data_IF_825058217853
#
_entry.id   IF_825058217853
#
_cell.length_a   1.000
_cell.length_b   1.000
_cell.length_c   1.000
_cell.angle_alpha   90.00
_cell.angle_beta   90.00
_cell.angle_gamma   90.00
#
_symmetry.space_group_name_H-M   'P 1'
#
loop_
_entity.id
_entity.type
_entity.pdbx_description
1 polymer ?
#
# COMPACT_ATOMS: atom_id res chain seq x y z
N UNK A 1 -38.78 -1.30 17.47
CA UNK A 1 -37.92 -1.49 17.72
C UNK A 1 -37.16 -2.83 16.86
N UNK A 2 -36.47 -2.64 15.80
CA UNK A 2 -35.89 -3.70 15.01
C UNK A 2 -34.72 -3.31 14.43
N UNK A 3 -33.47 -2.86 15.65
CA UNK A 3 -32.16 -2.67 15.49
C UNK A 3 -31.35 -4.08 15.51
N UNK A 4 -31.91 -5.01 14.89
CA UNK A 4 -30.93 -6.30 14.84
C UNK A 4 -29.87 -6.25 13.16
N UNK A 5 -28.77 -5.16 13.58
CA UNK A 5 -27.77 -4.82 13.00
C UNK A 5 -26.60 -6.08 13.00
N UNK A 6 -26.63 -6.44 11.22
CA UNK A 6 -25.67 -7.76 11.25
C UNK A 6 -24.55 -6.44 10.97
N UNK A 7 -24.12 -6.78 12.39
CA UNK A 7 -22.68 -6.29 12.56
C UNK A 7 -21.69 -6.09 11.67
N UNK A 8 -21.74 -7.50 10.77
CA UNK A 8 -20.90 -8.06 9.74
C UNK A 8 -21.38 -8.17 8.66
N UNK A 9 -21.67 -7.67 7.43
CA UNK A 9 -21.85 -7.99 6.35
C UNK A 9 -21.05 -8.09 4.78
N UNK A 10 -21.39 -8.15 3.90
CA UNK A 10 -20.41 -8.76 2.90
C UNK A 10 -19.39 -7.93 2.84
N UNK A 11 -19.25 -6.59 2.54
CA UNK A 11 -18.16 -5.61 2.59
C UNK A 11 -17.11 -6.01 3.62
N UNK A 12 -17.32 -6.26 4.72
CA UNK A 12 -16.28 -6.71 5.71
C UNK A 12 -16.15 -8.13 5.02
N UNK A 13 -16.50 -9.10 4.68
CA UNK A 13 -15.43 -10.73 4.33
C UNK A 13 -15.13 -9.80 2.59
N UNK A 14 -14.98 -8.81 2.10
CA UNK A 14 -13.92 -8.32 1.02
C UNK A 14 -13.28 -7.63 1.87
N UNK A 15 -13.19 -7.15 2.76
CA UNK A 15 -11.97 -6.36 3.80
C UNK A 15 -11.13 -7.53 4.22
N UNK A 16 -11.77 -8.51 4.81
CA UNK A 16 -11.08 -9.94 5.25
C UNK A 16 -10.38 -10.47 4.18
N UNK A 17 -10.78 -10.67 2.91
CA UNK A 17 -10.30 -11.11 1.98
C UNK A 17 -8.89 -10.25 1.65
N UNK A 18 -9.30 -9.22 1.73
CA UNK A 18 -7.96 -8.60 1.13
C UNK A 18 -7.23 -7.86 2.10
N UNK A 19 -7.34 -7.99 3.37
CA UNK A 19 -6.50 -8.35 4.34
C UNK A 19 -5.74 -9.74 4.81
N UNK A 20 -5.96 -10.85 4.02
CA UNK A 20 -5.56 -12.00 3.90
C UNK A 20 -4.78 -11.90 3.27
N UNK A 21 -4.74 -11.64 2.09
CA UNK A 21 -4.01 -11.02 0.75
C UNK A 21 -2.65 -10.19 0.65
N UNK A 22 -3.06 -8.84 1.44
CA UNK A 22 -1.70 -8.50 2.10
C UNK A 22 -0.90 -9.01 2.46
N UNK A 23 -1.75 -9.39 3.95
CA UNK A 23 -0.41 -10.31 4.84
C UNK A 23 -0.07 -11.52 4.46
N UNK A 24 -0.80 -12.25 3.47
CA UNK A 24 0.55 -13.05 2.75
C UNK A 24 1.75 -12.88 2.04
N UNK A 25 1.29 -11.55 1.25
CA UNK A 25 1.96 -10.98 0.29
C UNK A 25 3.49 -10.35 1.27
N UNK A 26 3.08 -10.17 2.14
CA UNK A 26 4.21 -9.18 3.25
C UNK A 26 5.10 -10.29 4.15
N UNK A 27 4.19 -11.42 4.22
CA UNK A 27 5.03 -12.62 4.95
C UNK A 27 5.85 -12.84 3.53
N UNK A 28 5.65 -13.59 2.41
CA UNK A 28 6.11 -14.10 1.33
C UNK A 28 8.06 -12.77 1.14
N UNK A 29 7.09 -11.79 1.32
CA UNK A 29 8.60 -10.49 1.43
C UNK A 29 9.42 -10.72 2.28
N UNK A 30 9.29 -10.80 3.45
CA UNK A 30 10.05 -11.01 4.99
C UNK A 30 10.90 -12.33 5.16
N UNK A 31 10.07 -13.39 4.65
CA UNK A 31 10.44 -14.78 4.15
C UNK A 31 12.08 -15.03 3.94
N UNK A 32 12.52 -13.96 2.69
CA UNK A 32 13.57 -14.18 2.20
C UNK A 32 14.71 -13.49 2.79
N UNK A 33 14.19 -12.57 3.81
CA UNK A 33 15.47 -11.97 4.57
C UNK A 33 15.91 -13.20 5.32
N UNK A 34 14.97 -14.02 6.13
CA UNK A 34 15.16 -14.83 7.05
C UNK A 34 15.81 -16.32 6.56
N UNK A 35 15.42 -16.42 5.06
CA UNK A 35 15.52 -17.65 3.98
C UNK A 35 17.19 -17.69 3.81
N UNK A 36 17.89 -16.68 3.49
CA UNK A 36 18.95 -16.63 2.62
C UNK A 36 20.06 -16.23 3.68
N UNK A 37 20.19 -15.95 5.54
CA UNK A 37 20.79 -16.58 6.02
C UNK A 37 20.81 -17.75 6.76
N UNK A 38 19.82 -18.61 6.31
CA UNK A 38 19.67 -19.82 6.49
C UNK A 38 20.16 -20.95 5.45
N UNK A 39 20.17 -20.39 4.38
CA UNK A 39 20.66 -20.31 3.35
C UNK A 39 22.32 -20.66 3.27
N UNK A 40 22.85 -19.73 3.72
CA UNK A 40 24.16 -18.96 3.62
C UNK A 40 24.55 -19.78 4.57
N UNK A 41 24.54 -19.86 5.86
CA UNK A 41 24.99 -20.80 6.96
C UNK A 41 25.40 -22.34 6.85
N UNK A 42 26.56 -22.40 7.15
CA UNK A 42 26.32 -23.88 6.98
C UNK A 42 25.82 -24.59 8.35
N UNK A 43 24.98 -25.49 7.78
CA UNK A 43 23.98 -26.31 8.84
C UNK A 43 23.91 -27.80 8.36
N UNK A 44 24.69 -29.02 9.57
CA UNK A 44 24.55 -30.10 8.57
C UNK A 44 23.53 -30.86 8.43
N UNK A 45 23.59 -31.28 7.25
CA UNK A 45 22.61 -32.04 6.25
C UNK A 45 21.52 -31.19 5.61
N UNK A 46 21.99 -29.61 5.41
CA UNK A 46 21.19 -28.52 4.67
C UNK A 46 21.57 -28.25 3.14
N UNK A 47 20.94 -28.29 2.10
CA UNK A 47 21.31 -27.43 0.99
C UNK A 47 22.55 -26.61 1.27
N UNK A 48 23.42 -26.04 1.10
CA UNK A 48 24.35 -24.92 1.74
C UNK A 48 24.72 -23.95 0.47
N UNK A 49 24.67 -22.81 0.08
CA UNK A 49 25.25 -21.92 -1.08
C UNK A 49 26.46 -20.67 -0.54
N UNK A 50 27.15 -21.16 -1.21
CA UNK A 50 28.38 -20.09 -1.17
C UNK A 50 28.07 -18.71 -1.89
N UNK A 51 27.18 -18.02 -1.29
CA UNK A 51 26.77 -16.65 -2.02
C UNK A 51 27.47 -15.90 -0.60
N UNK A 52 28.39 -14.67 -1.43
CA UNK A 52 28.95 -13.33 -1.09
C UNK A 52 27.88 -12.09 -0.77
N UNK A 53 27.93 -11.26 0.17
CA UNK A 53 26.95 -10.27 0.32
C UNK A 53 26.54 -10.08 -0.62
N UNK A 54 27.60 -9.45 -2.19
CA UNK A 54 26.94 -8.83 -3.04
C UNK A 54 25.65 -9.36 -3.63
N UNK A 55 26.19 -10.45 -4.02
CA UNK A 55 25.04 -12.02 -4.29
C UNK A 55 23.57 -11.77 -3.52
N UNK A 56 23.85 -11.94 -2.31
CA UNK A 56 22.53 -12.01 -1.04
C UNK A 56 21.93 -10.64 -1.47
N UNK A 57 22.52 -9.66 -1.52
CA UNK A 57 21.83 -8.16 -1.82
C UNK A 57 21.14 -7.91 -3.07
N UNK A 58 21.92 -8.55 -3.95
CA UNK A 58 21.24 -8.29 -5.14
C UNK A 58 19.51 -9.83 -5.34
N UNK A 59 20.13 -10.61 -4.65
CA UNK A 59 18.77 -11.28 -4.38
C UNK A 59 17.32 -11.13 -3.86
N UNK A 60 17.93 -10.04 -2.53
CA UNK A 60 16.97 -9.41 -1.86
C UNK A 60 16.08 -8.51 -2.99
N UNK A 61 16.94 -7.24 -3.40
CA UNK A 61 16.74 -6.72 -4.62
C UNK A 61 16.28 -6.36 -5.24
N UNK A 62 16.12 -7.54 -5.96
CA UNK A 62 15.47 -8.24 -7.05
C UNK A 62 14.00 -8.09 -7.25
N UNK A 63 13.37 -8.23 -6.33
CA UNK A 63 12.32 -8.36 -6.10
C UNK A 63 11.48 -6.92 -6.40
N UNK A 64 12.10 -5.89 -5.97
CA UNK A 64 11.55 -4.60 -6.34
C UNK A 64 11.71 -3.92 -7.68
N UNK A 65 12.89 -4.85 -8.21
CA UNK A 65 13.24 -4.54 -9.93
C UNK A 65 11.70 -4.70 -10.47
N UNK A 66 11.01 -5.80 -10.54
CA UNK A 66 9.74 -6.27 -10.81
C UNK A 66 8.65 -5.27 -10.13
N UNK A 67 8.73 -5.34 -9.01
CA UNK A 67 7.33 -4.53 -8.22
C UNK A 67 6.97 -2.62 -8.64
N UNK A 68 8.71 -1.88 -9.37
CA UNK A 68 8.56 -0.57 -9.57
C UNK A 68 8.08 -0.35 -10.89
N UNK A 69 8.13 -1.48 -11.70
CA UNK A 69 7.94 -1.57 -13.57
C UNK A 69 6.35 -1.87 -13.45
N UNK A 70 5.92 -2.89 -12.51
CA UNK A 70 4.53 -3.09 -12.30
C UNK A 70 3.34 -2.12 -12.40
N UNK A 71 4.22 -1.05 -10.74
CA UNK A 71 2.98 -0.38 -9.95
C UNK A 71 2.42 0.37 -11.28
N UNK A 72 2.93 1.05 -12.27
CA UNK A 72 1.95 2.18 -12.76
C UNK A 72 1.04 1.26 -13.73
N UNK A 73 1.39 0.15 -14.36
CA UNK A 73 0.81 -0.52 -15.73
C UNK A 73 -0.33 -1.09 -14.79
N UNK A 74 -0.23 -1.67 -13.23
CA UNK A 74 -1.02 -2.46 -12.77
C UNK A 74 -2.23 -1.66 -12.13
N UNK A 75 -2.36 0.07 -12.05
CA UNK A 75 -2.98 0.45 -11.46
C UNK A 75 -4.00 0.45 -12.61
N UNK A 76 -3.54 0.78 -14.00
CA UNK A 76 -4.55 0.98 -15.08
C UNK A 76 -5.29 -0.38 -15.38
N UNK A 77 -4.26 -1.62 -15.61
CA UNK A 77 -5.30 -2.64 -15.47
C UNK A 77 -6.10 -3.10 -14.87
N UNK A 78 -5.53 -2.78 -13.88
CA UNK A 78 -6.81 -3.45 -12.30
C UNK A 78 -7.95 -2.21 -12.61
N UNK A 79 -7.94 -1.13 -13.27
CA UNK A 79 -9.37 -0.30 -13.58
C UNK A 79 -9.93 -1.00 -14.67
N UNK A 80 -9.81 -1.29 -15.63
CA UNK A 80 -10.23 -1.26 -16.90
C UNK A 80 -10.67 -2.86 -17.22
N UNK A 81 -9.83 -3.67 -16.17
CA UNK A 81 -9.87 -5.32 -16.70
C UNK A 81 -10.85 -6.04 -15.25
N UNK A 82 -11.05 -5.51 -14.35
CA UNK A 82 -11.66 -5.62 -13.32
C UNK A 82 -10.30 -6.12 -11.99
N UNK A 83 -10.62 -5.78 -10.92
CA UNK A 83 -9.51 -5.78 -10.13
C UNK A 83 -9.76 -6.93 -9.42
N UNK A 84 -10.16 -8.34 -9.26
CA UNK A 84 -10.41 -9.47 -8.74
C UNK A 84 -9.40 -10.50 -9.16
N UNK A 85 -9.60 -10.11 -11.07
CA UNK A 85 -8.63 -10.99 -11.76
C UNK A 85 -7.19 -10.77 -10.93
N UNK A 86 -6.84 -9.57 -11.82
CA UNK A 86 -5.71 -9.05 -10.92
C UNK A 86 -4.83 -9.94 -9.50
N UNK A 87 -6.00 -9.33 -8.57
CA UNK A 87 -5.78 -9.54 -7.50
C UNK A 87 -5.54 -11.18 -7.03
N UNK A 88 -6.15 -11.72 -7.52
CA UNK A 88 -5.87 -13.27 -7.59
C UNK A 88 -4.93 -13.73 -8.09
N UNK A 89 -4.46 -13.58 -9.68
CA UNK A 89 -3.24 -13.40 -10.06
C UNK A 89 -1.82 -13.23 -9.32
N UNK A 90 -2.22 -12.42 -9.02
CA UNK A 90 -1.23 -11.68 -7.70
C UNK A 90 -0.36 -12.26 -6.86
N UNK A 91 -1.45 -12.70 -6.24
CA UNK A 91 -1.29 -13.82 -5.12
C UNK A 91 -0.86 -15.14 -5.68
N UNK A 92 -1.82 -15.65 -6.37
CA UNK A 92 -1.39 -16.91 -7.05
C UNK A 92 -0.10 -17.09 -7.78
N UNK A 93 0.32 -16.76 -8.43
CA UNK A 93 1.47 -16.26 -9.53
C UNK A 93 2.71 -15.97 -8.33
N UNK A 94 2.60 -14.89 -7.38
CA UNK A 94 3.68 -14.82 -6.39
C UNK A 94 3.54 -15.96 -5.72
N UNK A 95 2.29 -16.91 -5.24
CA UNK A 95 2.80 -18.25 -4.04
C UNK A 95 3.25 -19.41 -5.14
N UNK A 96 3.05 -18.77 -6.31
CA UNK A 96 3.71 -20.27 -7.27
C UNK A 96 5.53 -19.94 -7.22
N UNK A 97 5.78 -18.83 -7.61
CA UNK A 97 7.19 -18.45 -7.50
C UNK A 97 8.08 -18.88 -6.05
N UNK A 98 6.83 -18.59 -5.16
CA UNK A 98 7.50 -18.76 -3.77
C UNK A 98 7.51 -20.14 -3.56
N UNK A 99 6.63 -20.93 -4.06
CA UNK A 99 6.94 -22.60 -3.59
C UNK A 99 8.02 -22.53 -4.81
N UNK A 100 8.36 -22.64 -6.10
CA UNK A 100 9.34 -23.01 -6.84
C UNK A 100 10.58 -22.39 -6.68
N UNK A 101 11.01 -21.57 -5.72
CA UNK A 101 11.71 -21.00 -4.99
C UNK A 101 13.17 -21.71 -4.51
N UNK A 102 13.01 -23.02 -3.67
CA UNK A 102 13.68 -24.04 -3.76
C UNK A 102 14.63 -24.14 -4.47
N UNK A 103 13.49 -24.87 -5.47
CA UNK A 103 13.91 -25.48 -7.04
C UNK A 103 15.01 -24.69 -7.50
N UNK A 104 14.18 -23.07 -7.97
CA UNK A 104 15.20 -22.45 -8.42
C UNK A 104 16.28 -21.70 -7.77
N UNK A 105 16.51 -21.81 -6.80
CA UNK A 105 18.00 -22.28 -5.61
C UNK A 105 19.02 -22.69 -6.17
N UNK A 106 18.12 -24.27 -6.14
CA UNK A 106 19.44 -25.19 -6.36
C UNK A 106 19.44 -25.60 -7.46
N UNK A 107 19.08 -25.64 -8.59
CA UNK A 107 19.19 -25.75 -10.07
C UNK A 107 19.78 -24.00 -10.70
N UNK A 108 19.33 -23.59 -9.89
CA UNK A 108 19.79 -22.15 -10.62
C UNK A 108 20.50 -21.47 -10.03
N UNK A 109 20.78 -21.43 -8.61
CA UNK A 109 21.91 -21.12 -8.04
C UNK A 109 20.94 -19.06 -7.87
N UNK A 110 22.23 -18.47 -7.22
CA UNK A 110 21.67 -17.42 -6.89
C UNK A 110 20.85 -16.66 -8.09
N UNK A 111 21.08 -17.02 -9.44
CA UNK A 111 20.59 -16.36 -10.97
C UNK A 111 18.98 -16.96 -10.71
N UNK A 112 19.04 -17.75 -10.89
CA UNK A 112 17.44 -18.60 -10.64
C UNK A 112 16.36 -17.89 -9.39
N UNK A 113 17.32 -17.76 -8.17
CA UNK A 113 16.75 -16.99 -7.29
C UNK A 113 16.09 -15.69 -7.19
N UNK A 114 16.96 -14.96 -8.47
CA UNK A 114 16.89 -13.56 -8.67
C UNK A 114 15.74 -13.66 -9.70
N UNK A 115 15.56 -14.86 -11.05
CA UNK A 115 14.57 -14.86 -11.71
C UNK A 115 13.62 -14.77 -10.87
N UNK A 116 12.93 -15.74 -10.31
CA UNK A 116 11.73 -16.14 -8.85
C UNK A 116 11.57 -14.80 -8.48
N UNK A 117 12.35 -14.13 -7.85
CA UNK A 117 11.92 -12.82 -7.00
C UNK A 117 11.71 -11.59 -7.89
N UNK A 118 12.17 -11.44 -9.23
CA UNK A 118 11.18 -10.41 -10.32
C UNK A 118 10.22 -11.12 -10.48
N UNK A 119 10.04 -12.10 -10.78
CA UNK A 119 8.45 -12.61 -11.29
C UNK A 119 7.67 -12.52 -9.96
N UNK A 120 7.99 -12.86 -8.57
CA UNK A 120 7.09 -12.38 -7.33
C UNK A 120 6.68 -10.82 -7.78
N UNK A 121 8.06 -9.91 -7.73
CA UNK A 121 7.30 -8.62 -7.91
C UNK A 121 7.07 -8.25 -8.67
N UNK A 122 6.94 -8.31 -9.97
CA UNK A 122 5.83 -8.24 -11.33
C UNK A 122 4.39 -8.88 -10.50
N UNK A 123 4.41 -10.41 -9.97
CA UNK A 123 3.00 -10.33 -9.81
C UNK A 123 2.41 -9.52 -8.81
N UNK A 124 3.00 -9.00 -7.42
CA UNK A 124 3.04 -8.47 -6.11
C UNK A 124 2.55 -6.90 -6.82
N UNK A 125 3.05 -6.06 -7.69
CA UNK A 125 2.31 -4.85 -8.16
C UNK A 125 1.13 -4.86 -8.57
N UNK A 126 0.54 -5.96 -8.63
CA UNK A 126 -1.25 -6.00 -8.79
C UNK A 126 -2.24 -5.95 -7.55
N UNK A 127 -1.08 -6.59 -6.54
CA UNK A 127 -2.11 -6.59 -5.29
C UNK A 127 -2.53 -4.97 -4.47
N UNK A 128 -1.87 -4.19 -4.39
CA UNK A 128 -2.01 -2.86 -3.93
C UNK A 128 -2.88 -2.05 -4.70
N UNK A 129 -2.71 -2.30 -5.87
CA UNK A 129 -3.63 -1.30 -7.08
C UNK A 129 -4.92 -1.93 -6.98
N UNK A 130 -5.31 -3.54 -6.96
CA UNK A 130 -6.26 -4.36 -6.88
C UNK A 130 -7.04 -4.06 -5.58
N UNK A 131 -6.29 -3.86 -4.47
CA UNK A 131 -7.19 -3.73 -3.05
C UNK A 131 -8.03 -1.87 -3.09
N UNK A 132 -7.22 -1.24 -3.85
CA UNK A 132 -7.56 0.21 -4.03
C UNK A 132 -8.75 0.01 -4.45
N UNK A 133 -8.50 -0.41 -6.00
CA UNK A 133 -9.96 -0.35 -6.77
C UNK A 133 -11.08 -1.01 -6.30
N UNK A 134 -10.69 -2.21 -5.51
CA UNK A 134 -12.43 -2.65 -4.60
C UNK A 134 -12.46 -1.90 -3.39
N UNK A 135 -11.83 -1.09 -2.55
CA UNK A 135 -11.88 -0.42 -1.32
C UNK A 135 -12.77 0.88 -2.38
N UNK A 136 -12.04 1.48 -3.56
CA UNK A 136 -13.47 2.34 -4.02
C UNK A 136 -14.44 2.24 -3.92
N UNK A 137 -15.02 0.97 -4.47
CA UNK A 137 -16.25 0.70 -4.59
C UNK A 137 -17.12 -0.35 -3.25
N UNK A 138 -16.05 -0.94 -2.59
CA UNK A 138 -16.73 -1.07 -1.43
C UNK A 138 -16.94 -0.62 0.06
N UNK A 139 -16.11 0.55 -0.07
CA UNK A 139 -15.70 1.05 1.28
C UNK A 139 -16.52 2.11 1.18
N UNK A 140 -17.64 2.83 1.96
CA UNK A 140 -18.60 3.81 1.80
C UNK A 140 -17.63 4.96 2.83
N UNK A 141 -17.84 6.63 2.16
CA UNK A 141 -17.03 7.39 3.00
C UNK A 141 -17.10 7.82 4.73
N UNK A 142 -18.37 6.97 5.10
CA UNK A 142 -18.26 7.19 6.67
C UNK A 142 -17.64 5.88 7.74
N UNK A 143 -16.90 4.86 6.76
CA UNK A 143 -16.41 4.01 7.45
C UNK A 143 -15.29 3.34 6.73
N UNK A 144 -14.94 4.05 5.27
CA UNK A 144 -13.29 4.54 4.60
C UNK A 144 -12.33 4.14 5.61
N UNK A 145 -12.03 4.77 6.70
CA UNK A 145 -10.45 5.14 7.06
C UNK A 145 -10.68 4.07 7.90
N UNK A 146 -11.66 3.10 8.54
CA UNK A 146 -11.74 1.68 9.69
C UNK A 146 -11.41 0.75 8.36
N UNK A 147 -11.66 0.69 6.64
CA UNK A 147 -11.93 -0.54 6.02
C UNK A 147 -10.57 -0.34 5.66
N UNK A 148 -10.15 0.73 5.30
CA UNK A 148 -8.61 0.82 5.05
C UNK A 148 -7.56 0.82 5.79
N UNK A 149 -7.47 1.13 6.97
CA UNK A 149 -7.02 1.27 8.15
C UNK A 149 -6.92 -0.47 8.28
N UNK A 150 -7.48 -1.14 8.53
CA UNK A 150 -7.64 -2.57 8.51
C UNK A 150 -7.18 -3.24 7.05
N UNK A 151 -7.16 -3.12 5.87
CA UNK A 151 -6.45 -3.66 5.30
C UNK A 151 -4.65 -3.29 5.31
N UNK A 152 -4.45 -2.07 5.57
CA UNK A 152 -3.17 -1.59 5.75
C UNK A 152 -2.65 -2.08 6.86
N UNK A 153 -3.59 -2.89 8.26
CA UNK A 153 -3.05 -3.57 8.77
C UNK A 153 -2.36 -4.68 9.07
N UNK A 154 -2.55 -5.35 7.38
CA UNK A 154 -2.26 -6.31 6.95
C UNK A 154 -0.88 -6.37 7.02
N UNK A 155 0.30 -5.43 6.70
CA UNK A 155 1.30 -4.94 6.30
C UNK A 155 2.63 -5.61 7.71
N UNK A 156 2.06 -4.75 8.65
CA UNK A 156 2.62 -5.21 10.06
C UNK A 156 2.39 -6.63 10.67
N UNK A 157 0.83 -6.98 10.57
CA UNK A 157 0.85 -8.32 10.64
C UNK A 157 1.43 -9.71 10.08
N UNK A 158 1.44 -9.41 8.95
CA UNK A 158 2.17 -10.05 8.00
C UNK A 158 3.85 -10.42 8.19
N UNK A 159 4.27 -8.86 8.13
CA UNK A 159 5.75 -9.04 8.77
C UNK A 159 6.28 -9.90 10.29
N UNK A 160 5.23 -9.27 11.23
CA UNK A 160 5.34 -9.97 12.58
C UNK A 160 4.93 -11.70 11.89
N UNK A 161 4.17 -12.36 11.33
CA UNK A 161 4.02 -13.68 11.37
C UNK A 161 4.86 -14.03 10.54
N UNK A 162 5.31 -13.97 9.54
CA UNK A 162 6.29 -14.28 8.34
C UNK A 162 7.67 -14.18 8.82
N UNK A 163 8.45 -13.34 9.49
CA UNK A 163 9.46 -13.45 10.45
C UNK A 163 9.60 -14.57 11.53
N UNK A 164 8.59 -14.51 12.37
CA UNK A 164 8.24 -15.49 13.40
C UNK A 164 8.44 -17.18 13.16
N UNK A 165 6.89 -17.37 11.68
CA UNK A 165 7.27 -18.48 11.41
C UNK A 165 8.30 -19.06 10.58
N UNK A 166 8.92 -17.84 9.96
CA UNK A 166 10.35 -18.13 8.89
C UNK A 166 11.01 -18.82 9.76
N UNK A 167 11.63 -18.13 10.79
CA UNK A 167 12.55 -18.15 11.79
C UNK A 167 12.42 -20.11 12.93
N UNK A 168 11.31 -20.67 12.93
CA UNK A 168 10.73 -21.43 13.57
C UNK A 168 11.09 -22.85 12.41
N UNK A 169 10.15 -22.29 11.13
CA UNK A 169 10.32 -23.29 9.83
C UNK A 169 11.80 -23.66 9.81
N UNK A 170 12.83 -22.38 9.81
CA UNK A 170 14.08 -22.98 9.52
C UNK A 170 14.96 -23.46 10.29
N UNK A 171 14.31 -23.23 11.74
CA UNK A 171 15.03 -24.64 12.68
C UNK A 171 14.78 -25.69 12.83
N UNK A 172 13.68 -26.42 11.69
CA UNK A 172 12.81 -27.54 11.55
C UNK A 172 13.35 -28.51 10.95
N UNK A 173 12.79 -29.59 11.12
CA UNK A 173 14.23 -30.91 10.10
C UNK A 173 13.42 -30.66 8.64
N UNK A 174 12.45 -29.81 8.23
CA UNK A 174 12.11 -29.05 7.13
C UNK A 174 13.14 -28.08 6.38
N UNK A 175 14.17 -27.77 7.38
CA UNK A 175 15.28 -26.27 7.30
C UNK A 175 14.84 -25.18 6.16
N UNK A 176 15.67 -24.72 5.68
CA UNK A 176 15.11 -23.42 5.12
C UNK A 176 13.92 -23.39 4.01
N UNK A 177 13.80 -24.59 2.74
CA UNK A 177 13.10 -25.11 1.96
C UNK A 177 11.98 -25.08 2.54
N UNK A 178 11.39 -25.16 3.99
CA UNK A 178 10.11 -25.25 4.41
C UNK A 178 9.30 -24.04 4.93
N UNK A 179 9.99 -22.43 4.73
CA UNK A 179 9.90 -22.08 5.04
C UNK A 179 8.75 -21.43 3.46
N UNK A 180 9.47 -21.52 2.22
CA UNK A 180 8.76 -21.38 1.07
C UNK A 180 7.95 -22.09 0.75
N UNK A 181 7.84 -23.30 1.29
CA UNK A 181 6.35 -24.40 1.00
C UNK A 181 5.32 -24.34 1.79
N UNK A 182 5.64 -23.98 3.24
CA UNK A 182 4.35 -23.13 3.94
C UNK A 182 3.82 -22.32 3.24
N UNK A 183 4.39 -20.83 3.11
CA UNK A 183 3.87 -19.86 2.94
C UNK A 183 3.55 -19.94 1.50
N UNK A 184 4.00 -20.47 0.58
CA UNK A 184 3.42 -20.00 -1.37
C UNK A 184 1.80 -21.07 -1.01
N UNK A 185 1.92 -22.32 0.00
CA UNK A 185 1.16 -23.09 0.01
C UNK A 185 -0.76 -22.43 0.58
N UNK A 186 -0.12 -21.52 1.60
CA UNK A 186 -0.87 -20.73 2.41
C UNK A 186 -1.33 -19.33 1.19
N UNK A 187 -0.60 -18.98 0.47
CA UNK A 187 -0.78 -17.99 -0.39
C UNK A 187 -1.29 -18.57 -1.33
N UNK A 188 -1.06 -19.71 -2.48
CA UNK A 188 -1.91 -20.44 -2.95
C UNK A 188 -3.75 -20.60 -2.17
N UNK A 189 -3.82 -20.87 -1.47
CA UNK A 189 -4.94 -21.59 -0.61
C UNK A 189 -5.80 -20.33 -0.73
N UNK A 190 -4.96 -18.50 -0.55
CA UNK A 190 -5.32 -17.27 -0.53
C UNK A 190 -6.00 -16.89 -1.43
N UNK A 191 -5.46 -17.15 -2.89
CA UNK A 191 -5.53 -17.16 -3.81
C UNK A 191 -6.92 -17.74 -4.56
N UNK A 192 -6.80 -18.97 -4.56
CA UNK A 192 -8.25 -19.58 -5.13
C UNK A 192 -9.92 -19.09 -4.28
N UNK A 193 -9.35 -18.65 -2.73
CA UNK A 193 -10.49 -17.82 -2.11
C UNK A 193 -10.80 -16.78 -2.29
N UNK A 194 -9.79 -16.14 -2.95
CA UNK A 194 -10.24 -14.89 -3.51
C UNK A 194 -10.87 -15.13 -4.76
N UNK A 195 -10.38 -16.29 -5.65
CA UNK A 195 -11.58 -16.46 -7.48
C UNK A 195 -12.55 -16.97 -6.55
N UNK A 196 -13.04 -17.30 -5.58
CA UNK A 196 -14.77 -17.58 -5.06
C UNK A 196 -14.95 -16.69 -4.27
N UNK A 197 -14.51 -16.09 -3.69
CA UNK A 197 -14.93 -15.05 -2.15
C UNK A 197 -14.98 -13.81 -2.40
N UNK A 198 -13.81 -13.11 -3.69
CA UNK A 198 -14.53 -12.11 -3.68
C UNK A 198 -15.12 -11.71 -5.27
N UNK A 199 -15.81 -10.63 -4.82
CA UNK A 199 -17.08 -9.59 -6.01
C UNK A 199 -16.21 -8.49 -6.61
N UNK A 200 -16.45 -7.99 -7.79
CA UNK A 200 -15.80 -6.85 -8.38
C UNK A 200 -16.40 -5.73 -7.92
N UNK A 201 -17.87 -6.03 -8.03
CA UNK A 201 -19.00 -4.90 -7.76
C UNK A 201 -19.75 -5.50 -6.41
N UNK A 202 -20.36 -4.70 -5.90
CA UNK A 202 -21.62 -4.91 -4.75
C UNK A 202 -23.06 -5.81 -5.70
N UNK A 203 -22.98 -5.17 -7.01
CA UNK A 203 -24.76 -5.49 -7.37
C UNK A 203 -24.05 -6.88 -8.00
N UNK A 204 -22.83 -7.37 -8.67
CA UNK A 204 -22.52 -8.59 -9.00
C UNK A 204 -22.43 -9.98 -7.48
N UNK A 205 -22.37 -9.01 -6.35
CA UNK A 205 -22.36 -10.09 -5.51
C UNK A 205 -23.42 -11.05 -5.12
N UNK A 206 -23.36 -12.74 -5.44
CA UNK A 206 -24.67 -13.48 -5.36
C UNK A 206 -25.12 -13.19 -4.12
N UNK A 207 -24.28 -13.12 -3.00
CA UNK A 207 -24.97 -13.47 -1.70
C UNK A 207 -25.38 -12.09 -0.75
N UNK A 208 -25.36 -11.10 -1.52
CA UNK A 208 -25.70 -9.78 -0.97
C UNK A 208 -27.26 -9.35 -0.64
N UNK A 209 -27.64 -9.09 0.60
CA UNK A 209 -28.86 -8.69 0.96
C UNK A 209 -28.84 -7.83 0.11
N UNK A 210 -30.39 -7.63 -0.01
CA UNK A 210 -30.88 -6.02 -0.34
C UNK A 210 -30.26 -4.91 0.43
N UNK A 211 -30.63 -5.01 1.72
CA UNK A 211 -30.56 -3.40 2.86
C UNK A 211 -29.18 -3.57 2.88
N UNK A 212 -28.33 -4.57 2.67
CA UNK A 212 -26.75 -3.83 2.41
C UNK A 212 -26.52 -3.19 1.30
N UNK A 213 -27.11 -3.24 -0.16
CA UNK A 213 -27.02 -3.05 -1.48
C UNK A 213 -27.76 -1.57 -1.67
N UNK A 214 -28.85 -1.30 -1.09
CA UNK A 214 -29.35 -0.13 -0.59
C UNK A 214 -28.53 0.60 0.20
N UNK A 215 -27.87 0.43 1.21
CA UNK A 215 -27.42 1.02 2.25
C UNK A 215 -25.82 1.71 1.61
N UNK A 216 -24.93 0.87 0.80
CA UNK A 216 -23.88 1.07 0.19
C UNK A 216 -24.10 2.31 -0.95
N UNK A 217 -25.48 1.77 -2.03
CA UNK A 217 -26.07 2.78 -2.84
C UNK A 217 -26.21 4.26 -2.66
N UNK A 218 -27.05 4.35 -1.17
CA UNK A 218 -27.28 5.28 -0.64
C UNK A 218 -26.02 6.31 0.36
N UNK A 219 -24.97 5.45 0.20
CA UNK A 219 -24.18 6.36 0.82
C UNK A 219 -23.26 6.62 0.48
N UNK A 220 -22.69 6.61 -0.57
CA UNK A 220 -21.81 5.95 -1.47
C UNK A 220 -22.25 7.85 -2.41
N UNK A 221 -23.08 8.54 -2.40
CA UNK A 221 -23.52 9.45 -3.21
C UNK A 221 -23.48 9.66 -4.58
N UNK A 222 -22.48 9.09 -5.46
CA UNK A 222 -21.95 9.19 -6.52
C UNK A 222 -21.52 7.51 -6.63
N UNK A 223 -21.65 6.85 -7.05
CA UNK A 223 -21.00 5.52 -7.47
C UNK A 223 -20.04 5.74 -8.29
N UNK A 224 -18.85 4.94 -7.90
CA UNK A 224 -18.00 4.66 -8.88
C UNK A 224 -18.49 4.25 -10.46
N UNK A 225 -17.73 5.01 -11.65
CA UNK A 225 -18.09 4.77 -12.73
C UNK A 225 -17.48 2.81 -12.91
N UNK A 226 -18.57 2.57 -13.66
CA UNK A 226 -17.95 1.09 -14.12
C UNK A 226 -17.93 1.24 -15.54
N UNK A 227 -17.19 1.81 -16.58
CA UNK A 227 -16.95 2.41 -17.92
C UNK A 227 -15.61 1.66 -17.90
N UNK A 228 -14.93 0.91 -18.62
CA UNK A 228 -13.92 0.10 -18.45
C UNK A 228 -12.92 1.11 -19.81
N UNK A 229 -14.02 1.70 -20.33
CA UNK A 229 -13.06 2.59 -21.42
C UNK A 229 -12.63 3.93 -21.40
N UNK A 230 -12.97 4.64 -20.01
CA UNK A 230 -12.94 5.89 -19.90
C UNK A 230 -10.95 5.96 -20.01
N UNK A 231 -11.17 7.30 -20.47
CA UNK A 231 -9.87 7.83 -20.85
C UNK A 231 -9.07 7.74 -19.46
N UNK A 232 -7.73 7.92 -19.66
CA UNK A 232 -7.35 8.62 -18.21
C UNK A 232 -6.80 10.02 -18.32
N UNK A 233 -7.32 11.20 -17.55
CA UNK A 233 -6.67 12.23 -17.39
C UNK A 233 -5.51 12.28 -17.36
N UNK A 234 -4.76 11.80 -17.62
CA UNK A 234 -2.92 11.82 -17.21
C UNK A 234 -2.61 12.92 -16.85
N UNK A 235 -2.67 14.27 -17.81
CA UNK A 235 -1.84 15.41 -17.57
C UNK A 235 -2.51 16.41 -16.61
N UNK A 236 -3.99 16.07 -16.28
CA UNK A 236 -4.85 16.93 -15.20
C UNK A 236 -4.15 16.13 -14.02
N UNK A 237 -4.29 14.83 -13.72
CA UNK A 237 -3.96 14.07 -12.59
C UNK A 237 -2.59 14.52 -12.24
N UNK A 238 -1.47 14.29 -13.01
CA UNK A 238 -0.06 14.92 -12.66
C UNK A 238 0.09 16.05 -12.57
N UNK A 239 -0.49 17.46 -13.24
CA UNK A 239 -0.20 18.51 -13.02
C UNK A 239 -0.90 19.18 -11.38
N UNK A 240 -2.02 18.24 -11.24
CA UNK A 240 -2.98 18.67 -9.66
C UNK A 240 -1.80 18.94 -8.63
N UNK A 241 -2.65 19.96 -7.89
CA UNK A 241 -1.64 20.16 -6.39
C UNK A 241 -1.88 19.12 -5.36
N UNK A 242 -2.97 18.77 -5.42
CA UNK A 242 -2.88 17.74 -4.10
C UNK A 242 -2.62 16.03 -4.82
N UNK A 243 -2.48 15.70 -5.68
CA UNK A 243 -1.63 14.55 -6.08
C UNK A 243 -0.56 14.99 -6.26
N UNK A 244 0.34 16.12 -6.45
CA UNK A 244 1.56 16.07 -6.24
C UNK A 244 2.14 16.28 -4.84
N UNK A 245 1.20 16.43 -4.11
CA UNK A 245 1.36 16.72 -2.38
C UNK A 245 1.38 15.54 -2.08
N UNK A 246 0.53 14.60 -2.31
CA UNK A 246 0.15 13.24 -2.13
C UNK A 246 1.63 12.42 -2.65
N UNK A 247 2.23 12.53 -3.58
CA UNK A 247 2.99 12.27 -3.89
C UNK A 247 4.26 12.40 -3.07
N UNK A 248 4.76 13.41 -2.86
CA UNK A 248 5.61 14.08 -2.17
C UNK A 248 5.50 13.43 -0.91
N UNK A 249 4.40 13.63 0.22
CA UNK A 249 4.14 12.84 1.26
C UNK A 249 4.56 11.40 1.39
N UNK A 250 4.12 10.59 0.33
CA UNK A 250 4.50 9.32 0.35
C UNK A 250 5.73 8.94 0.05
N UNK A 251 6.43 10.02 -0.63
CA UNK A 251 7.97 9.64 -0.59
C UNK A 251 8.65 10.19 0.64
N UNK A 252 8.31 11.40 1.10
CA UNK A 252 8.97 11.49 2.81
C UNK A 252 8.71 10.33 3.66
N UNK A 253 7.22 9.97 3.83
CA UNK A 253 7.37 8.96 3.97
C UNK A 253 8.19 7.19 4.27
N UNK A 254 8.08 7.40 2.84
CA UNK A 254 8.97 5.83 2.31
C UNK A 254 10.51 6.40 2.39
N UNK A 255 10.78 7.19 2.88
CA UNK A 255 12.72 7.48 2.84
C UNK A 255 12.62 7.39 4.14
N UNK A 256 12.09 7.71 5.34
CA UNK A 256 12.12 8.11 6.83
C UNK A 256 11.69 6.22 6.85
N UNK A 257 10.89 6.02 6.70
CA UNK A 257 10.22 4.26 7.10
C UNK A 257 11.32 3.38 6.87
N UNK A 258 12.09 3.35 5.73
CA UNK A 258 13.62 2.63 5.16
C UNK A 258 14.48 3.01 6.20
N UNK A 259 14.27 4.57 6.37
CA UNK A 259 15.69 4.26 7.06
C UNK A 259 15.93 4.00 8.14
N UNK A 260 14.45 4.28 9.12
CA UNK A 260 14.64 3.43 10.31
C UNK A 260 14.73 1.95 10.04
N UNK A 261 13.82 1.33 9.17
CA UNK A 261 13.76 -0.15 9.40
C UNK A 261 15.44 -0.90 9.33
N UNK A 262 16.41 0.29 8.17
CA UNK A 262 17.01 -0.42 7.68
C UNK A 262 18.98 -0.17 8.17
N UNK A 263 18.75 1.19 8.98
CA UNK A 263 19.67 1.49 9.80
C UNK A 263 19.79 1.79 10.86
N UNK A 264 18.76 1.66 11.41
CA UNK A 264 18.60 1.75 12.81
C UNK A 264 19.31 0.86 13.54
N UNK A 265 19.17 -0.63 13.61
CA UNK A 265 20.05 -1.60 14.22
C UNK A 265 21.58 -1.82 13.95
N UNK A 266 22.16 -1.21 12.42
CA UNK A 266 23.56 -0.66 12.40
C UNK A 266 24.06 0.27 13.35
N UNK A 267 23.39 1.45 13.62
CA UNK A 267 23.53 2.48 14.52
C UNK A 267 23.55 1.97 15.55
N UNK A 268 22.87 1.54 16.45
CA UNK A 268 22.64 1.11 17.73
C UNK A 268 23.63 -0.21 17.95
N UNK A 269 24.01 -0.91 17.49
CA UNK A 269 25.29 -1.93 17.30
C UNK A 269 26.38 -0.95 17.34
N UNK A 270 26.73 -0.35 16.03
CA UNK A 270 28.31 0.50 15.82
C UNK A 270 28.56 1.90 16.65
N UNK A 271 27.39 2.30 16.37
CA UNK A 271 27.85 3.79 17.23
C UNK A 271 27.57 4.18 18.41
N UNK A 272 26.31 3.29 18.83
CA UNK A 272 26.27 3.38 20.33
C UNK A 272 26.46 2.15 21.40
N UNK A 273 27.28 1.34 20.45
CA UNK A 273 27.58 0.13 21.23
C UNK A 273 26.51 -0.60 21.83
N UNK A 274 25.41 -0.75 21.39
CA UNK A 274 24.59 -1.61 22.18
C UNK A 274 24.22 -2.75 21.02
N UNK A 275 24.32 -3.83 21.79
CA UNK A 275 24.30 -5.31 21.97
C UNK A 275 22.71 -5.14 21.66
N UNK A 276 21.73 -5.27 20.61
CA UNK A 276 20.45 -5.21 20.51
C UNK A 276 20.25 -6.85 20.53
N UNK A 277 19.84 -7.75 21.84
CA UNK A 277 19.83 -8.75 22.30
C UNK A 277 19.02 -9.53 20.80
N UNK A 278 19.69 -10.54 19.78
CA UNK A 278 19.44 -10.84 18.72
C UNK A 278 17.71 -11.68 18.68
N UNK A 279 16.73 -11.42 20.12
CA UNK A 279 15.43 -12.16 20.10
C UNK A 279 14.68 -11.37 19.16
N UNK A 280 14.28 -12.04 18.03
CA UNK A 280 13.47 -11.57 17.34
C UNK A 280 11.83 -11.05 17.86
N UNK A 281 11.69 -11.38 18.86
CA UNK A 281 10.70 -10.54 19.84
C UNK A 281 10.75 -9.02 20.15
N UNK A 282 11.98 -8.80 20.42
CA UNK A 282 12.31 -7.31 20.15
C UNK A 282 11.86 -6.68 19.34
N UNK A 283 12.56 -7.34 17.66
CA UNK A 283 12.41 -6.80 16.29
C UNK A 283 11.01 -6.77 16.09
N UNK A 284 10.36 -7.36 16.07
CA UNK A 284 8.97 -7.36 16.15
C UNK A 284 8.05 -6.27 16.99
N UNK A 285 8.74 -6.11 18.20
CA UNK A 285 7.89 -4.95 19.24
C UNK A 285 6.99 -4.12 18.60
N UNK A 286 8.01 -2.99 17.58
CA UNK A 286 7.36 -2.08 16.98
C UNK A 286 6.40 -2.34 16.38
N UNK A 287 6.08 -3.08 15.21
CA UNK A 287 5.03 -3.20 14.12
C UNK A 287 3.99 -3.91 14.90
N UNK A 288 4.15 -4.85 16.23
CA UNK A 288 3.05 -4.89 16.82
C UNK A 288 2.23 -3.60 17.30
N UNK A 289 3.10 -2.92 17.91
CA UNK A 289 2.62 -1.67 18.66
C UNK A 289 1.64 -0.64 17.52
N UNK A 290 2.39 -0.48 16.41
CA UNK A 290 2.18 0.13 15.14
C UNK A 290 0.69 -0.99 15.02
N UNK A 291 0.72 -2.24 14.72
CA UNK A 291 -0.70 -2.32 14.84
C UNK A 291 -1.73 -2.15 15.30
N UNK A 292 -1.41 -2.23 16.55
CA UNK A 292 -2.99 -1.52 17.41
C UNK A 292 -3.21 -0.19 17.70
N UNK A 293 -2.15 0.51 17.42
CA UNK A 293 -2.15 2.10 17.93
C UNK A 293 -3.04 2.51 16.13
N UNK A 294 -2.58 1.77 15.18
CA UNK A 294 -3.14 2.28 14.02
C UNK A 294 -4.82 2.08 14.08
N UNK A 295 -5.26 0.81 14.83
CA UNK A 295 -6.60 1.03 14.60
C UNK A 295 -7.52 2.10 15.54
N UNK A 296 -6.67 2.28 16.49
CA UNK A 296 -6.96 3.97 17.18
C UNK A 296 -6.60 5.08 17.03
N UNK A 297 -6.02 5.17 15.94
CA UNK A 297 -6.09 6.16 15.04
C UNK A 297 -7.28 6.27 13.70
N UNK A 298 -7.44 5.07 13.19
CA UNK A 298 -8.79 4.68 12.25
C UNK A 298 -9.89 5.17 12.86
N UNK A 299 -10.35 4.67 14.18
CA UNK A 299 -11.47 5.24 15.68
C UNK A 299 -11.36 5.92 15.47
N UNK A 300 -10.48 7.18 15.45
CA UNK A 300 -10.48 8.76 16.38
C UNK A 300 -10.62 9.75 15.02
N UNK A 301 -10.35 9.30 14.12
CA UNK A 301 -10.63 9.96 12.63
C UNK A 301 -11.68 8.95 12.29
N UNK A 302 -12.55 8.09 12.57
CA UNK A 302 -13.98 7.79 12.05
C UNK A 302 -14.53 9.00 13.03
N UNK A 303 -14.27 9.28 14.31
CA UNK A 303 -15.25 9.55 15.17
C UNK A 303 -15.47 11.07 14.88
N UNK A 304 -14.01 11.89 15.24
CA UNK A 304 -14.16 13.23 14.55
C UNK A 304 -14.72 13.81 13.17
N UNK A 305 -14.85 12.76 12.40
CA UNK A 305 -15.43 12.97 11.21
C UNK A 305 -16.82 12.65 11.12
N UNK A 306 -17.41 11.77 11.78
CA UNK A 306 -18.65 11.39 11.54
C UNK A 306 -19.57 12.25 12.57
N UNK A 307 -18.91 12.47 13.91
CA UNK A 307 -19.56 13.93 14.35
C UNK A 307 -19.39 15.64 14.11
N UNK A 308 -18.59 15.57 12.71
CA UNK A 308 -18.47 16.77 12.33
C UNK A 308 -17.81 18.22 12.99
N UNK A 309 -17.02 17.09 13.84
CA UNK A 309 -16.29 18.40 14.65
C UNK A 309 -14.63 18.91 13.60
N UNK A 310 -14.64 18.11 12.94
CA UNK A 310 -13.37 18.78 11.94
C UNK A 310 -14.01 18.50 10.61
N UNK A 311 -13.24 19.03 9.20
CA UNK A 311 -13.39 18.77 8.07
C UNK A 311 -12.42 17.88 7.70
N UNK A 312 -12.33 17.03 6.62
CA UNK A 312 -12.14 15.68 6.08
C UNK A 312 -10.57 15.74 5.71
N UNK A 313 -10.76 16.90 4.91
CA UNK A 313 -9.31 17.84 4.65
C UNK A 313 -8.25 18.03 5.99
N UNK A 314 -8.93 18.29 7.06
CA UNK A 314 -8.09 18.72 8.23
C UNK A 314 -7.83 17.93 9.14
N UNK A 315 -8.52 16.90 8.79
CA UNK A 315 -8.22 15.10 9.35
C UNK A 315 -7.55 14.13 8.63
N UNK A 316 -7.34 14.23 7.69
CA UNK A 316 -5.77 13.68 6.55
C UNK A 316 -4.89 14.45 6.99
N UNK A 317 -4.92 15.46 7.12
CA UNK A 317 -4.01 16.48 7.08
C UNK A 317 -3.37 16.26 8.98
N UNK A 318 -3.87 16.06 9.45
CA UNK A 318 -3.73 15.40 10.95
C UNK A 318 -2.93 14.45 11.58
N UNK A 319 -3.85 13.25 10.84
CA UNK A 319 -3.16 12.02 10.39
C UNK A 319 -1.80 12.28 9.97
N UNK A 320 -1.57 12.83 8.72
CA UNK A 320 -0.13 13.03 8.21
C UNK A 320 1.19 13.45 8.96
N UNK A 321 0.59 14.74 9.76
CA UNK A 321 1.51 15.32 10.45
C UNK A 321 2.13 14.60 11.27
N UNK A 322 1.20 13.68 12.07
CA UNK A 322 1.37 12.59 13.30
C UNK A 322 2.24 11.78 13.12
N UNK A 323 1.98 11.21 11.83
CA UNK A 323 2.57 10.16 11.04
C UNK A 323 4.12 10.28 10.47
N UNK A 324 4.36 11.51 9.76
CA UNK A 324 5.59 11.70 9.71
C UNK A 324 6.23 13.04 10.36
N UNK A 325 5.87 13.73 10.49
CA UNK A 325 6.71 15.10 12.12
C UNK A 325 7.02 14.18 13.65
N UNK A 326 6.34 13.32 13.49
CA UNK A 326 6.09 12.74 14.88
C UNK A 326 7.18 11.60 14.90
N UNK A 327 7.25 11.05 13.77
CA UNK A 327 8.76 10.11 13.65
C UNK A 327 10.15 10.96 13.20
N UNK A 328 9.90 11.55 12.83
CA UNK A 328 11.43 12.93 12.03
C UNK A 328 11.78 13.49 13.62
N UNK A 329 10.75 14.23 14.64
CA UNK A 329 11.38 14.82 15.66
C UNK A 329 11.67 13.42 16.58
N UNK A 330 11.60 12.50 16.55
CA UNK A 330 12.41 11.46 17.41
C UNK A 330 13.56 11.26 16.98
N UNK A 331 14.00 10.77 15.41
CA UNK A 331 14.93 10.48 14.98
C UNK A 331 15.93 12.12 15.05
N UNK A 332 15.70 13.02 15.19
CA UNK A 332 16.33 14.22 15.34
C UNK A 332 16.98 14.36 17.11
N UNK A 333 16.07 13.69 18.04
CA UNK A 333 16.13 13.80 19.43
C UNK A 333 17.40 12.60 19.52
N UNK A 334 17.03 11.17 18.52
CA UNK A 334 18.04 10.11 18.79
C UNK A 334 19.51 10.77 18.49
N UNK A 335 19.21 11.23 17.63
CA UNK A 335 20.91 12.22 16.80
C UNK A 335 21.60 12.89 17.76
N UNK A 336 20.56 13.40 18.76
CA UNK A 336 21.03 14.78 19.49
C UNK A 336 21.39 14.72 20.80
N UNK A 337 20.31 13.49 21.27
CA UNK A 337 20.40 12.81 23.03
C UNK A 337 21.23 11.86 23.07
N UNK A 338 22.31 11.78 23.79
CA UNK A 338 23.01 10.45 24.52
C UNK A 338 21.71 9.60 25.28
N UNK A 339 21.11 8.50 24.91
CA UNK A 339 20.55 7.35 25.26
C UNK A 339 20.56 6.37 25.69
N UNK A 340 20.33 5.77 26.67
CA UNK A 340 20.78 4.31 26.96
C UNK A 340 20.05 3.67 26.13
N UNK A 341 20.75 2.09 26.32
CA UNK A 341 19.90 1.51 25.22
C UNK A 341 18.11 1.14 25.11
N UNK A 342 17.55 1.11 26.21
CA UNK A 342 16.55 1.03 26.60
C UNK A 342 15.40 2.47 25.70
N UNK A 343 16.02 3.58 26.47
CA UNK A 343 15.56 4.82 25.73
C UNK A 343 15.37 4.78 24.16
N UNK A 344 16.81 4.21 23.47
CA UNK A 344 16.17 3.80 22.27
C UNK A 344 15.47 3.10 21.61
N UNK A 345 15.54 1.99 22.28
CA UNK A 345 14.18 1.22 21.81
C UNK A 345 12.93 1.61 22.02
N UNK A 346 12.86 2.23 22.98
CA UNK A 346 11.58 2.61 23.12
C UNK A 346 11.00 4.22 22.28
N UNK A 347 12.05 4.47 21.43
CA UNK A 347 11.95 6.03 20.94
C UNK A 347 11.52 5.42 19.37
N UNK A 348 12.31 4.56 19.30
CA UNK A 348 11.89 3.52 17.95
C UNK A 348 10.85 3.30 18.13
N UNK A 349 10.46 2.35 19.04
CA UNK A 349 8.76 1.80 19.17
C UNK A 349 8.23 2.85 18.87
N UNK A 350 7.98 3.67 19.56
CA UNK A 350 7.08 5.09 19.31
C UNK A 350 7.14 6.00 18.14
N UNK A 351 8.42 5.93 17.48
CA UNK A 351 8.56 6.00 16.08
C UNK A 351 7.45 5.53 15.19
N UNK A 352 7.85 4.43 15.36
CA UNK A 352 7.14 2.82 14.14
C UNK A 352 5.52 3.16 14.69
N UNK A 353 5.22 3.73 15.82
CA UNK A 353 3.92 3.21 15.93
C UNK A 353 3.00 4.73 15.77
N UNK A 354 3.68 5.84 16.00
CA UNK A 354 3.07 6.87 15.27
C UNK A 354 3.11 6.90 13.77
N UNK A 355 4.38 6.01 13.35
CA UNK A 355 3.58 5.99 11.79
C UNK A 355 2.69 5.39 10.85
N UNK A 356 1.79 4.58 12.06
CA UNK A 356 0.55 3.87 11.65
C UNK A 356 -0.53 5.52 11.64
N UNK A 357 -0.75 6.59 12.07
CA UNK A 357 -1.26 7.50 11.60
C UNK A 357 -1.42 7.72 10.18
N UNK A 358 -0.35 7.42 9.65
CA UNK A 358 -0.35 7.52 8.04
C UNK A 358 -1.43 7.38 7.17
N UNK A 359 -1.84 6.01 7.94
CA UNK A 359 -3.17 5.03 7.64
C UNK A 359 -4.64 5.90 7.34
N UNK A 360 -4.60 7.02 8.11
CA UNK A 360 -5.82 7.80 7.77
C UNK A 360 -5.10 9.15 7.38
N UNK A 361 -3.83 9.29 6.98
CA UNK A 361 -3.02 10.65 6.48
C UNK A 361 -3.06 10.69 5.10
N UNK A 362 -2.47 10.09 4.09
CA UNK A 362 -2.12 10.10 2.91
C UNK A 362 -2.46 9.01 2.30
N UNK A 363 -2.39 7.91 3.15
CA UNK A 363 -2.61 6.32 2.54
C UNK A 363 -4.60 6.17 1.90
N UNK A 364 -5.04 7.09 2.90
CA UNK A 364 -6.47 6.52 2.00
C UNK A 364 -6.88 7.80 1.12
N UNK A 365 -6.08 8.77 1.42
CA UNK A 365 -6.54 9.98 0.67
C UNK A 365 -6.35 9.90 -1.07
N UNK A 366 -5.73 8.65 -1.47
CA UNK A 366 -6.11 8.16 -2.47
C UNK A 366 -7.79 8.18 -3.23
N UNK A 367 -8.06 7.59 -2.59
CA UNK A 367 -9.75 7.20 -2.60
C UNK A 367 -10.64 8.82 -2.57
N UNK A 368 -10.15 9.93 -1.46
CA UNK A 368 -10.61 10.67 -1.62
C UNK A 368 -11.04 11.73 -2.17
N UNK A 369 -9.23 11.77 -3.47
CA UNK A 369 -9.11 12.09 -4.47
C UNK A 369 -9.88 12.06 -5.60
N UNK A 370 -9.91 10.87 -5.57
CA UNK A 370 -10.68 10.35 -6.88
C UNK A 370 -11.17 8.51 -6.62
N UNK A 371 -12.41 8.15 -6.31
CA UNK A 371 -12.48 6.74 -6.65
C UNK A 371 -12.51 6.21 -7.68
N UNK A 372 -12.61 6.68 -8.69
CA UNK A 372 -12.64 6.35 -10.05
C UNK A 372 -11.42 5.98 -10.48
N UNK A 373 -10.42 6.61 -10.21
CA UNK A 373 -9.06 6.42 -10.04
C UNK A 373 -8.15 6.01 -9.39
N UNK A 374 -8.28 5.82 -8.00
CA UNK A 374 -7.83 5.12 -7.30
C UNK A 374 -6.49 4.54 -7.32
N UNK A 375 -6.54 3.29 -8.02
CA UNK A 375 -5.62 2.40 -8.13
C UNK A 375 -4.67 3.47 -8.62
N UNK A 376 -4.76 4.08 -9.83
CA UNK A 376 -3.76 4.69 -10.72
C UNK A 376 -3.14 5.73 -10.04
N UNK A 377 -3.64 6.41 -9.24
CA UNK A 377 -3.04 7.12 -8.00
C UNK A 377 -2.33 6.37 -7.26
N UNK A 378 -2.77 5.56 -6.53
CA UNK A 378 -2.13 4.88 -5.97
C UNK A 378 -0.95 4.13 -6.56
N UNK A 379 -0.90 3.48 -7.85
CA UNK A 379 -0.03 2.87 -8.73
C UNK A 379 1.36 3.42 -8.56
N UNK A 380 0.88 5.37 -9.24
CA UNK A 380 1.72 6.52 -9.26
C UNK A 380 2.67 6.94 -8.80
N UNK A 381 2.03 6.73 -7.23
CA UNK A 381 2.69 7.35 -5.94
C UNK A 381 3.15 6.39 -5.37
N UNK A 382 3.18 4.51 -5.26
CA UNK A 382 3.55 4.11 -4.97
C UNK A 382 5.11 3.93 -5.46
N UNK A 383 4.90 4.20 -6.84
CA UNK A 383 5.95 4.06 -7.76
C UNK A 383 7.31 5.08 -7.67
N UNK A 384 6.91 5.76 -6.92
CA UNK A 384 7.90 7.24 -7.23
C UNK A 384 8.05 6.87 -5.45
N UNK A 385 7.45 6.02 -4.70
CA UNK A 385 8.13 6.20 -3.15
C UNK A 385 8.98 4.86 -2.96
N UNK A 386 8.97 4.13 -3.83
CA UNK A 386 9.64 3.08 -4.01
C UNK A 386 11.36 3.25 -4.41
N UNK A 387 11.17 3.79 -5.58
CA UNK A 387 11.96 4.82 -5.58
C UNK A 387 13.24 5.60 -5.33
N UNK A 388 12.55 6.29 -4.10
CA UNK A 388 13.30 7.30 -3.03
C UNK A 388 13.41 5.76 -1.75
N UNK A 389 12.70 5.10 -2.05
CA UNK A 389 13.05 3.78 -0.71
C UNK A 389 14.64 3.26 -1.08
N UNK A 390 15.09 2.91 -2.71
CA UNK A 390 16.40 2.99 -2.73
C UNK A 390 17.10 3.61 -2.65
N UNK A 391 16.70 4.98 -2.62
CA UNK A 391 17.66 6.53 -3.08
C UNK A 391 18.47 6.61 -1.07
N UNK A 392 17.31 6.03 -0.38
CA UNK A 392 17.52 6.62 1.42
C UNK A 392 18.85 5.92 1.93
N UNK A 393 18.95 4.78 1.65
CA UNK A 393 19.88 4.05 1.69
C UNK A 393 21.13 4.27 1.52
N UNK A 394 21.60 4.23 -0.05
CA UNK A 394 22.47 5.17 -0.29
C UNK A 394 22.82 6.14 0.20
N UNK A 395 22.25 7.34 0.41
CA UNK A 395 22.75 8.82 0.80
C UNK A 395 23.00 8.72 1.95
N UNK A 396 22.52 7.29 3.10
CA UNK A 396 22.94 7.70 4.50
C UNK A 396 24.46 6.77 4.22
N UNK A 397 24.93 5.61 3.27
CA UNK A 397 26.12 5.22 3.02
C UNK A 397 26.95 6.18 2.61
N UNK A 398 26.31 7.15 1.60
CA UNK A 398 27.58 8.27 1.62
C UNK A 398 28.16 9.33 2.59
N UNK A 399 26.72 9.30 3.39
CA UNK A 399 26.77 10.33 4.68
C UNK A 399 27.66 9.62 5.61
N UNK A 400 27.26 8.23 5.92
CA UNK A 400 28.22 7.33 6.99
C UNK A 400 29.41 6.64 6.52
N UNK A 401 30.37 7.49 6.25
CA UNK A 401 31.49 6.53 6.15
C UNK A 401 32.50 5.43 6.95
N UNK A 402 32.07 6.55 8.55
CA UNK A 402 32.30 5.29 9.43
C UNK A 402 31.49 4.67 10.41
N UNK A 403 30.96 4.15 10.06
CA UNK A 403 29.82 3.55 10.64
C UNK A 403 29.73 3.54 12.50
N UNK A 404 31.22 4.20 12.96
CA UNK A 404 31.21 4.47 14.44
C UNK A 404 30.78 5.75 14.94
N UNK A 405 30.92 6.47 13.79
CA UNK A 405 30.91 8.29 13.74
C UNK A 405 29.33 8.58 14.40
N UNK A 406 29.52 8.88 15.40
CA UNK A 406 28.06 9.15 15.80
C UNK A 406 27.35 10.19 15.01
N UNK A 407 28.62 11.65 14.84
CA UNK A 407 28.01 12.70 14.02
C UNK A 407 27.70 12.38 12.66
N UNK A 408 28.23 11.70 11.69
CA UNK A 408 27.99 10.93 10.81
C UNK A 408 26.11 10.89 10.33
N UNK A 409 26.11 9.49 11.59
CA UNK A 409 24.77 8.89 11.43
C UNK A 409 23.46 10.31 12.10
N UNK A 410 24.02 11.30 13.00
CA UNK A 410 22.91 12.43 13.23
C UNK A 410 22.57 12.91 11.98
N UNK A 411 23.91 13.37 10.85
CA UNK A 411 23.60 14.27 9.83
C UNK A 411 22.86 13.60 8.78
N UNK A 412 22.99 11.99 9.14
CA UNK A 412 22.18 10.99 8.54
C UNK A 412 20.48 10.84 8.64
N UNK A 413 20.42 11.27 9.85
CA UNK A 413 19.30 11.41 10.61
C UNK A 413 18.38 12.68 10.29
N UNK A 414 19.28 13.40 9.86
CA UNK A 414 18.80 15.04 10.17
C UNK A 414 18.57 15.18 8.69
N UNK A 415 18.92 14.65 7.69
CA UNK A 415 18.66 14.44 6.30
C UNK A 415 17.01 13.87 6.36
N UNK A 416 16.78 12.80 6.89
CA UNK A 416 15.91 11.91 6.70
C UNK A 416 14.51 12.65 7.42
N UNK A 417 14.96 13.05 8.35
CA UNK A 417 14.27 14.20 9.43
C UNK A 417 13.30 15.29 8.28
N UNK A 418 14.73 16.02 7.82
CA UNK A 418 14.11 17.28 6.85
C UNK A 418 13.13 16.81 5.57
N UNK A 419 13.62 15.84 4.64
CA UNK A 419 12.86 14.96 3.71
C UNK A 419 11.09 14.60 4.40
N UNK A 420 11.11 14.14 5.32
CA UNK A 420 9.70 14.08 6.07
C UNK A 420 9.36 14.86 6.53
N UNK A 421 9.63 16.15 6.85
CA UNK A 421 9.10 17.30 7.06
C UNK A 421 9.03 18.11 6.13
N UNK A 422 9.44 18.20 5.10
CA UNK A 422 8.98 18.65 3.84
C UNK A 422 8.17 18.01 3.18
N UNK A 423 8.32 16.76 2.90
CA UNK A 423 7.18 15.65 2.48
C UNK A 423 5.43 15.90 3.38
N UNK A 424 5.84 16.05 3.92
CA UNK A 424 4.47 16.73 5.10
C UNK A 424 4.06 18.45 5.46
N UNK A 425 5.05 19.10 4.95
CA UNK A 425 4.58 20.77 4.81
C UNK A 425 3.69 20.60 3.34
N UNK A 426 4.79 19.80 2.30
CA UNK A 426 3.96 20.15 1.08
C UNK A 426 2.61 19.60 1.37
N UNK A 427 2.13 18.37 1.60
CA UNK A 427 0.45 17.77 2.24
C UNK A 427 -0.10 18.69 2.55
N UNK A 428 0.05 18.84 3.97
CA UNK A 428 -0.24 19.93 4.64
C UNK A 428 -0.95 21.57 3.76
N UNK A 429 -0.03 22.04 3.39
CA UNK A 429 -0.38 23.33 2.39
C UNK A 429 -1.02 23.00 1.15
N UNK A 430 -0.82 22.27 0.35
CA UNK A 430 -1.55 21.76 -0.87
C UNK A 430 -2.47 20.39 -1.18
N UNK A 431 -2.22 19.35 -0.15
CA UNK A 431 -3.31 18.46 0.07
C UNK A 431 -4.63 19.23 0.29
N UNK A 432 -5.52 17.89 -0.31
CA UNK A 432 -6.99 18.26 -0.18
C UNK A 432 -7.15 16.34 -0.05
N UNK A 433 -8.29 16.94 0.66
CA UNK A 433 -9.69 14.90 0.65
C UNK A 433 -10.66 15.55 -0.35
N UNK A 434 -11.10 16.88 -1.02
CA UNK A 434 -12.28 16.91 -1.30
C UNK A 434 -11.68 16.40 -2.66
N UNK A 435 -13.01 15.82 -3.70
CA UNK A 435 -13.39 15.17 -5.09
C UNK A 435 -12.65 16.37 -6.12
N UNK A 436 -11.66 15.33 -6.93
CA UNK A 436 -11.32 16.34 -7.80
C UNK A 436 -11.79 16.84 -9.18
N UNK A 437 -12.00 17.74 -9.79
CA UNK A 437 -12.72 17.89 -11.01
C UNK A 437 -12.28 17.03 -11.98
N UNK A 438 -11.51 16.34 -12.04
CA UNK A 438 -11.53 15.13 -13.43
C UNK A 438 -11.62 14.13 -12.92
N UNK A 439 -11.90 13.77 -11.45
CA UNK A 439 -12.73 12.00 -11.09
C UNK A 439 -14.09 12.31 -12.22
N UNK A 440 -14.56 13.36 -12.35
CA UNK A 440 -15.36 13.02 -13.85
C UNK A 440 -15.42 14.22 -14.94
N UNK A 441 -14.50 13.35 -16.03
CA UNK A 441 -14.71 13.95 -17.30
C UNK A 441 -15.85 14.80 -17.57
N UNK A 442 -16.18 16.05 -17.48
CA UNK A 442 -17.60 16.46 -18.24
C UNK A 442 -17.95 15.58 -19.26
N UNK A 443 -18.88 15.03 -19.28
CA UNK A 443 -19.91 14.90 -20.58
C UNK A 443 -19.94 16.09 -21.31
N UNK A 444 -19.62 17.03 -22.24
CA UNK A 444 -19.53 17.15 -22.75
C UNK A 444 -21.04 16.75 -23.46
N UNK A 445 -22.05 17.58 -23.09
CA UNK A 445 -23.61 17.63 -23.63
C UNK A 445 -23.39 18.37 -25.19
N UNK A 446 -23.20 17.60 -26.22
CA UNK A 446 -23.52 18.17 -27.40
C UNK A 446 -24.95 18.74 -27.05
N UNK A 447 -25.17 20.20 -26.07
CA UNK A 447 -26.42 21.10 -26.30
C UNK A 447 -26.94 20.99 -27.87
N UNK A 448 -27.96 20.21 -27.81
CA UNK A 448 -28.69 20.57 -28.83
C UNK A 448 -28.87 21.76 -28.93
N UNK A 449 -28.39 22.97 -29.50
CA UNK A 449 -28.65 24.49 -29.17
C UNK A 449 -27.53 25.26 -29.95
N UNK A 450 -27.17 24.62 -31.03
CA UNK A 450 -26.41 25.49 -32.30
C UNK A 450 -26.55 25.39 -33.47
N UNK A 451 -27.91 25.08 -33.81
CA UNK A 451 -28.56 25.49 -34.80
C UNK A 451 -28.51 27.03 -35.28
N UNK A 452 -27.37 27.87 -35.35
CA UNK A 452 -27.84 29.07 -35.85
C UNK A 452 -28.58 29.45 -36.54
N UNK A 453 -29.73 30.42 -36.45
CA UNK A 453 -30.25 30.84 -37.68
C UNK A 453 -29.60 31.56 -38.46
N UNK A 454 -29.24 31.09 -39.59
CA UNK A 454 -29.01 31.83 -40.99
C UNK A 454 -29.95 32.01 -41.52
N UNK A 455 -31.13 33.09 -41.70
CA UNK A 455 -31.88 33.28 -42.49
C UNK A 455 -30.71 34.07 -44.16
N UNK A 456 -30.75 33.52 -45.25
CA UNK A 456 -31.63 33.54 -46.02
C UNK A 456 -31.00 32.47 -47.04
N UNK A 457 -31.86 31.64 -48.19
CA UNK A 457 -31.51 31.55 -49.02
C UNK A 457 -32.53 30.48 -49.87
N UNK A 458 -33.03 30.26 -50.96
CA UNK A 458 -33.82 29.65 -52.18
C UNK A 458 -34.53 28.20 -51.56
N UNK A 459 -35.77 28.89 -52.08
CA UNK A 459 -37.16 27.85 -52.14
C UNK A 459 -36.94 26.60 -52.44
N UNK A 460 -37.11 25.63 -51.89
CA UNK A 460 -37.93 24.49 -52.63
C UNK A 460 -39.00 24.06 -52.10
N UNK A 461 -40.47 23.63 -52.42
CA UNK A 461 -41.52 23.14 -51.95
C UNK A 461 -41.47 21.71 -52.05
N UNK A 462 -41.98 20.89 -51.09
CA UNK A 462 -42.85 19.93 -51.36
C UNK A 462 -43.47 19.61 -50.30
N UNK A 463 -44.86 19.74 -49.83
CA UNK A 463 -46.07 18.56 -49.46
C UNK A 463 -45.81 18.17 -47.92
N UNK A 464 -46.47 18.86 -47.15
CA UNK A 464 -46.48 18.48 -45.42
C UNK A 464 -48.32 17.20 -45.85
N UNK A 465 -48.61 16.27 -46.06
CA UNK A 465 -49.63 15.31 -45.28
C UNK A 465 -49.83 15.58 -43.60
N UNK A 466 -50.72 15.84 -43.48
CA UNK A 466 -51.71 16.02 -41.99
C UNK A 466 -51.88 15.03 -41.94
N UNK A 467 -52.25 14.24 -40.39
CA UNK A 467 -53.13 13.61 -40.47
C UNK A 467 -54.52 14.18 -39.15
N UNK A 468 -55.39 13.97 -39.96
CA UNK A 468 -56.50 14.99 -39.21
C UNK A 468 -56.98 13.99 -37.71
N UNK A 469 -57.82 14.82 -36.99
CA UNK A 469 -58.34 14.51 -35.60
C UNK A 469 -60.09 13.96 -36.28
N UNK A 470 -60.27 12.71 -35.96
CA UNK A 470 -62.12 12.88 -35.16
C UNK A 470 -61.78 11.28 -34.72
N UNK A 471 -62.43 11.23 -33.84
CA UNK A 471 -63.72 11.46 -32.93
C UNK A 471 -63.73 10.83 -31.58
#
# INVERSE_FOLDING_TARGET
MQRACQIVGTRHIQALIMFFSAAVAFCTRTNMSVAIVAMTKQTEGQAHFDWDSSRTSLVLSSFFWGYVVMNIPAGQLAQRYGPKRFLAMSVLVSSLFDLLMPVCATYGDWQGACAARVAQGLAQGFLLTACYELLSKWAPPRERSRMVAFFLAAQPFGIVVGLSAAGALAASAGGWPSIFYVTGSLGMLVGIWILVGVAECPAQHPSMSQKEREYIQENFGIAPSTDPKRATPWLSIVTSIPMISLVLAHCGHSWAFWTILTKMPTYLDKALGFRIQESGLFSALPYVIKYFVSFGFAWLADFMNNHKYISLSLNRKIGNSVGLWGPALILVVLGCVESDSTSCVIMLTVAVALNGATYVGFNINHLDLSPNYASTLFGITNAMANIMSFIAPLVVGAVVTDEKDVTQWQTAFLIAAGVSFVGNLVFVVGGSAERQPWDEPVIKTHTAGDIHLTENGAQSRSTAVTPDNQV
#
